data_IF_577295125003
#
_entry.id   IF_577295125003
#
_cell.length_a   1.000
_cell.length_b   1.000
_cell.length_c   1.000
_cell.angle_alpha   90.00
_cell.angle_beta   90.00
_cell.angle_gamma   90.00
#
_symmetry.space_group_name_H-M   'P 1'
#
loop_
_entity.id
_entity.type
_entity.pdbx_description
1 polymer ?
#
# COMPACT_ATOMS: atom_id res chain seq x y z
N UNK A 1 34.41 39.44 72.01
CA UNK A 1 34.46 38.44 71.99
C UNK A 1 33.52 38.26 70.86
N UNK A 2 33.93 38.39 69.57
CA UNK A 2 32.76 38.55 68.07
C UNK A 2 33.43 36.86 67.10
N UNK A 3 32.43 36.10 67.25
CA UNK A 3 32.59 35.04 66.55
C UNK A 3 32.26 35.31 65.30
N UNK A 4 33.08 35.01 64.17
CA UNK A 4 32.40 34.91 62.66
C UNK A 4 31.94 33.55 62.53
N UNK A 5 30.63 33.82 61.88
CA UNK A 5 30.16 32.01 61.04
C UNK A 5 30.42 32.71 59.45
N UNK A 6 31.57 31.50 58.84
CA UNK A 6 31.36 31.98 57.68
C UNK A 6 30.14 30.70 57.27
N UNK A 7 29.99 31.12 56.12
CA UNK A 7 28.73 30.01 55.61
C UNK A 7 29.28 30.05 54.27
N UNK A 8 29.66 28.57 54.49
CA UNK A 8 29.93 27.88 52.51
C UNK A 8 28.74 27.88 51.91
N UNK A 9 28.82 28.40 50.72
CA UNK A 9 27.64 28.57 49.81
C UNK A 9 28.17 27.12 48.61
N UNK A 10 27.64 26.20 48.92
CA UNK A 10 28.28 24.60 47.83
C UNK A 10 27.50 25.11 46.80
N UNK A 11 27.70 25.82 45.74
CA UNK A 11 26.71 25.44 43.90
C UNK A 11 27.40 23.83 43.43
N UNK A 12 26.49 23.26 43.72
CA UNK A 12 25.63 22.21 42.78
C UNK A 12 25.83 22.44 41.49
N UNK A 13 26.68 22.02 40.59
CA UNK A 13 25.96 22.11 39.21
C UNK A 13 25.45 21.58 38.95
N UNK A 14 23.97 21.41 38.59
CA UNK A 14 23.43 20.18 37.63
C UNK A 14 23.77 20.50 36.58
N UNK A 15 24.60 19.71 35.67
CA UNK A 15 24.71 19.37 34.24
C UNK A 15 23.18 19.33 33.93
N UNK A 16 22.58 19.59 33.14
CA UNK A 16 21.29 19.46 32.47
C UNK A 16 22.22 18.60 30.99
N UNK A 17 22.26 16.91 31.61
CA UNK A 17 22.08 16.03 29.88
C UNK A 17 21.16 16.65 28.93
N UNK A 18 21.23 17.33 27.90
CA UNK A 18 20.08 17.45 27.42
C UNK A 18 20.64 16.08 26.36
N UNK A 19 19.82 14.73 26.30
CA UNK A 19 19.60 14.07 25.81
C UNK A 19 19.19 14.57 24.52
N UNK A 20 20.37 14.63 23.85
CA UNK A 20 19.62 14.91 22.29
C UNK A 20 18.70 13.38 21.54
N UNK A 21 17.50 13.56 21.48
CA UNK A 21 17.04 12.61 21.02
C UNK A 21 17.49 12.25 19.33
N UNK A 22 18.26 11.06 20.12
CA UNK A 22 19.10 10.35 18.55
C UNK A 22 18.08 10.06 17.53
N UNK A 23 17.98 10.60 16.44
CA UNK A 23 17.47 10.57 14.80
C UNK A 23 17.09 9.02 15.06
N UNK A 24 16.13 7.95 14.86
CA UNK A 24 15.87 7.11 14.44
C UNK A 24 16.67 6.47 13.06
N UNK A 25 17.39 5.63 13.33
CA UNK A 25 18.34 5.35 12.28
C UNK A 25 18.71 4.00 12.03
N UNK A 26 18.80 3.56 10.87
CA UNK A 26 19.34 2.26 10.41
C UNK A 26 20.81 2.14 10.97
N UNK A 27 21.21 0.61 11.72
CA UNK A 27 22.32 0.63 12.08
C UNK A 27 23.40 -0.09 10.98
N UNK A 28 22.72 0.16 9.76
CA UNK A 28 23.53 0.09 8.67
C UNK A 28 22.50 0.04 7.51
N UNK A 29 22.58 0.71 6.45
CA UNK A 29 22.08 0.65 5.02
C UNK A 29 22.74 0.78 4.19
N UNK A 30 22.10 -0.07 2.72
CA UNK A 30 22.91 0.20 1.83
C UNK A 30 21.32 0.63 0.31
N UNK A 31 22.17 0.84 -0.21
CA UNK A 31 21.25 1.22 -1.25
C UNK A 31 22.01 1.10 -2.78
N UNK A 32 21.42 0.85 -4.11
CA UNK A 32 22.44 0.28 -5.05
C UNK A 32 20.95 0.66 -6.05
N UNK A 33 21.47 1.18 -6.92
CA UNK A 33 20.86 1.28 -8.41
C UNK A 33 20.74 -0.36 -9.00
N UNK A 34 19.60 -0.64 -8.98
CA UNK A 34 18.75 -1.75 -10.01
C UNK A 34 19.30 -2.14 -11.03
N UNK A 35 19.19 -3.35 -11.17
CA UNK A 35 19.89 -3.16 -12.60
C UNK A 35 18.28 -3.39 -13.95
N UNK A 36 18.65 -2.47 -15.16
CA UNK A 36 17.50 -2.30 -15.99
C UNK A 36 16.58 -3.29 -16.27
N UNK A 37 17.17 -4.69 -16.43
CA UNK A 37 16.08 -5.25 -16.91
C UNK A 37 16.43 -6.30 -15.37
N UNK A 38 14.48 -6.67 -14.86
CA UNK A 38 14.33 -7.66 -13.71
C UNK A 38 14.69 -8.88 -14.53
N UNK A 39 15.35 -9.50 -13.53
CA UNK A 39 15.80 -11.04 -13.88
C UNK A 39 14.87 -12.11 -13.68
N UNK A 40 14.37 -13.17 -14.87
CA UNK A 40 13.02 -14.20 -14.40
C UNK A 40 13.29 -15.21 -13.16
N UNK A 41 12.02 -14.62 -12.34
CA UNK A 41 11.56 -15.10 -10.83
C UNK A 41 12.39 -13.79 -9.94
N UNK A 42 13.02 -12.51 -10.36
CA UNK A 42 13.40 -11.61 -9.34
C UNK A 42 11.76 -11.69 -8.54
N UNK A 43 12.29 -11.25 -7.22
CA UNK A 43 11.13 -10.51 -6.44
C UNK A 43 11.38 -9.14 -6.39
N UNK A 44 10.59 -8.39 -6.94
CA UNK A 44 9.52 -7.03 -6.68
C UNK A 44 9.10 -7.02 -5.52
N UNK A 45 9.64 -5.48 -4.95
CA UNK A 45 8.78 -4.98 -3.80
C UNK A 45 9.78 -4.87 -2.16
N UNK A 46 9.42 -5.06 -1.45
CA UNK A 46 9.91 -4.77 -0.19
C UNK A 46 9.33 -6.35 0.95
N UNK A 47 10.39 -6.36 1.62
CA UNK A 47 10.30 -7.55 2.61
C UNK A 47 10.91 -6.95 3.56
N UNK A 48 10.62 -7.92 4.92
CA UNK A 48 11.44 -7.97 6.30
C UNK A 48 10.48 -6.06 7.24
N UNK A 49 11.28 -6.08 7.97
CA UNK A 49 10.56 -5.02 9.27
C UNK A 49 10.06 -5.16 10.29
N UNK A 50 9.72 -4.58 11.00
CA UNK A 50 8.94 -4.85 12.53
C UNK A 50 7.50 -5.47 12.09
N UNK A 51 7.33 -6.71 12.72
CA UNK A 51 5.98 -7.72 12.56
C UNK A 51 5.75 -8.27 11.41
N UNK A 52 7.31 -8.29 10.92
CA UNK A 52 7.22 -9.60 9.78
C UNK A 52 8.19 -10.80 10.35
N UNK A 53 8.47 -11.91 9.86
CA UNK A 53 8.79 -13.24 9.93
C UNK A 53 10.32 -12.76 10.38
N UNK A 54 11.03 -11.78 9.53
CA UNK A 54 12.54 -10.93 9.62
C UNK A 54 12.42 -9.44 10.29
N UNK A 55 12.57 -9.19 11.65
CA UNK A 55 12.16 -7.91 12.31
C UNK A 55 13.71 -7.38 11.94
N UNK A 56 14.43 -7.81 12.11
CA UNK A 56 15.94 -7.18 12.10
C UNK A 56 16.39 -6.96 10.93
N UNK A 57 15.83 -6.90 9.56
CA UNK A 57 16.14 -7.21 8.75
C UNK A 57 15.24 -6.60 7.40
N UNK A 58 15.16 -5.22 6.84
CA UNK A 58 14.68 -4.87 5.61
C UNK A 58 15.05 -5.03 4.03
N UNK A 59 14.50 -5.28 3.37
CA UNK A 59 14.97 -5.42 2.19
C UNK A 59 14.03 -4.81 1.03
N UNK A 60 14.79 -3.98 0.12
CA UNK A 60 13.84 -3.68 -1.30
C UNK A 60 14.22 -4.13 -2.27
N UNK A 61 13.47 -4.67 -3.46
CA UNK A 61 14.16 -4.74 -4.67
C UNK A 61 13.19 -3.94 -5.80
N UNK A 62 13.87 -3.62 -6.64
CA UNK A 62 13.52 -2.91 -7.97
C UNK A 62 11.68 -2.25 -7.62
N UNK A 63 12.32 -1.40 -6.59
CA UNK A 63 11.54 0.04 -6.41
C UNK A 63 12.29 1.22 -6.81
N UNK A 64 11.37 2.20 -7.31
CA UNK A 64 11.14 3.75 -7.57
C UNK A 64 11.54 4.17 -6.72
N UNK A 65 12.26 5.40 -6.65
CA UNK A 65 12.13 6.37 -5.51
C UNK A 65 10.63 6.88 -5.31
N UNK A 66 9.65 7.02 -6.10
CA UNK A 66 8.26 7.80 -5.84
C UNK A 66 7.31 6.30 -4.40
N UNK A 67 7.80 5.36 -5.06
CA UNK A 67 7.62 3.71 -4.49
C UNK A 67 7.58 4.16 -2.95
N UNK A 68 9.62 4.10 -2.64
CA UNK A 68 10.32 4.14 -1.40
C UNK A 68 9.60 4.96 -1.03
N UNK A 69 8.84 6.61 -1.11
CA UNK A 69 8.48 7.51 -0.91
C UNK A 69 6.90 7.38 0.16
N UNK A 70 6.37 6.65 -1.22
CA UNK A 70 4.84 6.06 -0.43
C UNK A 70 4.96 5.31 0.35
N UNK A 71 5.86 4.42 0.15
CA UNK A 71 5.88 3.09 1.69
C UNK A 71 6.53 3.99 2.60
N UNK A 72 7.39 4.79 2.53
CA UNK A 72 8.21 5.48 4.12
C UNK A 72 7.26 6.45 4.57
N UNK A 73 5.86 6.83 4.28
CA UNK A 73 5.51 7.80 4.26
C UNK A 73 3.33 6.64 4.34
N UNK A 74 3.63 5.72 4.19
CA UNK A 74 2.18 5.42 4.56
C UNK A 74 0.90 6.20 3.23
N UNK A 75 1.69 6.17 2.27
CA UNK A 75 0.51 7.15 0.91
C UNK A 75 0.15 5.78 -0.26
N UNK A 76 -0.83 6.15 -0.25
CA UNK A 76 -1.34 5.99 -1.51
C UNK A 76 -0.97 6.86 -2.55
N UNK A 77 -0.13 5.76 -3.81
CA UNK A 77 0.78 6.76 -4.69
C UNK A 77 -0.01 8.07 -5.73
N UNK A 78 -1.58 7.98 -5.38
CA UNK A 78 -2.19 9.09 -6.09
C UNK A 78 -1.97 10.13 -5.07
N UNK A 79 -1.33 9.91 -3.92
CA UNK A 79 -0.92 11.17 -2.87
C UNK A 79 -0.02 11.97 -3.13
N UNK A 80 1.03 11.75 -3.65
CA UNK A 80 2.38 12.13 -4.03
C UNK A 80 1.98 12.80 -5.04
N UNK A 81 2.79 13.87 -5.50
CA UNK A 81 3.49 14.65 -5.87
C UNK A 81 4.46 15.28 -6.24
N UNK A 82 5.36 14.36 -7.32
CA UNK A 82 6.83 14.11 -7.62
C UNK A 82 7.04 14.16 -8.51
N UNK A 83 8.30 14.51 -9.23
CA UNK A 83 8.76 14.92 -10.43
C UNK A 83 8.84 13.57 -11.21
N UNK A 84 8.31 13.76 -12.47
CA UNK A 84 8.28 12.59 -13.17
C UNK A 84 9.20 11.52 -13.71
N UNK A 85 11.02 12.20 -13.23
CA UNK A 85 12.11 10.92 -13.16
C UNK A 85 11.65 10.23 -12.37
N UNK A 86 10.89 10.51 -10.86
CA UNK A 86 10.89 9.82 -9.96
C UNK A 86 9.82 8.22 -10.32
N UNK A 87 9.35 8.39 -11.19
CA UNK A 87 8.83 7.14 -11.67
C UNK A 87 9.29 6.08 -12.55
N UNK A 88 8.85 4.68 -12.60
CA UNK A 88 9.63 3.69 -12.72
C UNK A 88 10.75 3.65 -13.28
N UNK A 89 11.49 4.65 -13.96
CA UNK A 89 12.70 4.37 -14.92
C UNK A 89 13.77 3.80 -14.34
N UNK A 90 13.95 4.80 -12.53
CA UNK A 90 14.99 4.64 -11.75
C UNK A 90 14.52 3.48 -10.64
N UNK A 91 14.93 2.68 -10.25
CA UNK A 91 15.01 1.38 -9.83
C UNK A 91 16.44 1.54 -8.90
N UNK A 92 15.83 1.08 -7.85
CA UNK A 92 16.75 1.16 -6.65
C UNK A 92 16.64 -0.37 -5.41
N UNK A 93 17.58 -1.17 -5.40
CA UNK A 93 17.64 -2.42 -4.10
C UNK A 93 18.17 -1.57 -3.03
N UNK A 94 17.56 -1.99 -1.63
CA UNK A 94 17.65 -1.44 -0.44
C UNK A 94 17.89 -2.21 0.46
N UNK A 95 18.76 -2.37 1.49
CA UNK A 95 19.12 -3.28 2.28
C UNK A 95 19.50 -2.73 3.67
N UNK A 96 18.62 -2.97 4.59
CA UNK A 96 19.25 -1.98 5.45
C UNK A 96 18.97 -3.04 7.02
N UNK A 97 19.56 -3.14 7.80
CA UNK A 97 19.91 -3.52 9.68
C UNK A 97 18.82 -2.68 10.60
N UNK A 98 18.08 -3.31 10.87
CA UNK A 98 17.13 -2.57 11.68
C UNK A 98 17.36 -3.41 12.89
N UNK A 99 17.63 -1.65 14.43
CA UNK A 99 18.06 -2.14 15.83
C UNK A 99 17.13 -2.76 16.07
N UNK A 100 17.22 -3.92 17.47
CA UNK A 100 15.99 -4.44 18.07
C UNK A 100 15.09 -4.12 19.01
N UNK A 101 13.83 -4.15 18.93
CA UNK A 101 12.87 -3.47 19.33
C UNK A 101 12.22 -2.09 18.57
N UNK A 102 12.49 -1.90 17.73
CA UNK A 102 12.26 -0.99 16.48
C UNK A 102 10.85 -1.24 16.39
N UNK A 103 10.10 0.14 17.11
CA UNK A 103 8.63 0.04 16.45
C UNK A 103 8.29 0.24 14.90
N UNK A 104 7.57 -0.14 14.55
CA UNK A 104 6.56 0.63 12.92
C UNK A 104 6.61 1.90 13.24
N UNK A 105 6.36 2.66 14.10
CA UNK A 105 6.54 4.24 13.46
C UNK A 105 8.14 4.36 13.26
N UNK A 106 8.90 3.99 14.25
CA UNK A 106 9.99 4.11 14.44
C UNK A 106 10.51 4.19 13.07
N UNK A 107 10.35 2.55 12.56
CA UNK A 107 11.17 2.13 11.18
C UNK A 107 10.40 2.97 10.29
N UNK A 108 9.27 3.64 10.28
CA UNK A 108 9.09 4.35 8.78
C UNK A 108 9.60 5.90 8.99
N UNK A 109 9.99 6.06 10.46
CA UNK A 109 10.96 7.35 10.39
C UNK A 109 12.18 7.28 10.08
N UNK A 110 13.11 6.24 10.07
CA UNK A 110 14.21 5.69 9.82
C UNK A 110 14.07 5.47 8.70
N UNK A 111 12.95 4.97 7.91
CA UNK A 111 12.86 5.19 6.24
C UNK A 111 12.97 6.26 5.35
N UNK A 112 12.05 7.48 6.33
CA UNK A 112 12.31 8.51 5.62
C UNK A 112 13.77 9.54 5.68
N UNK A 113 13.89 9.40 7.19
CA UNK A 113 15.60 9.51 7.09
C UNK A 113 16.01 9.06 5.95
N UNK A 114 16.55 7.85 6.01
CA UNK A 114 17.45 7.08 4.72
C UNK A 114 17.13 8.09 3.64
N UNK A 115 16.22 8.29 2.94
CA UNK A 115 15.58 8.84 1.82
C UNK A 115 15.92 10.21 2.06
N UNK A 116 15.94 10.97 3.22
CA UNK A 116 16.28 12.49 2.87
C UNK A 116 18.03 12.60 3.07
N UNK A 117 18.80 11.61 3.37
CA UNK A 117 20.15 11.63 3.78
C UNK A 117 20.59 11.36 2.72
N UNK A 118 19.97 10.17 1.61
CA UNK A 118 20.78 9.69 0.92
C UNK A 118 20.16 10.06 -0.46
N UNK A 119 19.26 10.41 -0.81
CA UNK A 119 18.97 11.05 -2.01
C UNK A 119 18.42 12.84 -1.85
N UNK A 120 18.61 13.45 -0.53
CA UNK A 120 18.08 14.33 -0.36
C UNK A 120 16.99 14.59 -0.47
N UNK A 121 15.90 13.94 -0.27
CA UNK A 121 14.10 14.22 -0.43
C UNK A 121 13.97 15.08 0.85
N UNK A 122 13.58 16.23 -0.13
CA UNK A 122 12.20 17.33 0.99
C UNK A 122 10.89 16.61 0.85
N UNK A 123 10.31 17.27 1.64
CA UNK A 123 8.68 17.20 1.20
C UNK A 123 7.99 17.76 2.21
N UNK A 124 6.69 18.45 1.41
CA UNK A 124 5.94 19.58 2.72
C UNK A 124 4.42 18.41 2.47
N UNK A 125 3.58 18.61 3.28
CA UNK A 125 2.45 18.13 3.28
C UNK A 125 1.17 19.24 2.53
N UNK A 126 0.27 19.20 1.33
CA UNK A 126 -0.59 19.97 0.70
C UNK A 126 -2.16 19.60 0.50
N UNK A 127 -3.06 20.51 1.16
CA UNK A 127 -3.97 20.08 1.24
C UNK A 127 -4.58 20.52 -0.44
N UNK A 128 -5.29 19.78 -1.04
CA UNK A 128 -5.30 20.27 -2.71
C UNK A 128 -7.04 20.20 -2.73
N UNK A 129 -8.49 21.26 -3.37
CA UNK A 129 -9.37 20.11 -3.65
C UNK A 129 -9.06 19.26 -5.04
N UNK A 130 -9.51 18.58 -5.03
CA UNK A 130 -9.60 17.51 -5.97
C UNK A 130 -10.78 17.00 -6.53
N UNK A 131 -11.32 17.02 -7.63
CA UNK A 131 -12.13 15.99 -7.51
C UNK A 131 -12.24 13.98 -6.98
N UNK A 132 -12.81 14.11 -6.07
CA UNK A 132 -12.68 12.76 -5.63
C UNK A 132 -14.21 11.88 -5.98
N UNK A 133 -14.00 10.69 -5.65
CA UNK A 133 -14.86 10.23 -5.87
C UNK A 133 -15.67 9.36 -4.46
N UNK A 134 -16.82 9.46 -4.51
CA UNK A 134 -17.74 9.06 -2.93
C UNK A 134 -18.42 7.55 -3.35
N UNK A 135 -17.89 6.64 -2.59
CA UNK A 135 -18.84 5.66 -2.76
C UNK A 135 -20.35 5.39 -2.06
N UNK A 136 -21.31 5.24 -2.52
CA UNK A 136 -22.61 5.12 -1.93
C UNK A 136 -23.35 4.40 -2.27
N UNK A 137 -24.43 3.91 -1.70
CA UNK A 137 -25.41 2.87 -1.76
C UNK A 137 -25.78 3.43 -3.28
N UNK A 138 -26.26 2.37 -4.05
CA UNK A 138 -27.25 3.25 -5.20
C UNK A 138 -28.92 2.86 -4.97
N UNK A 139 -29.50 3.13 -5.67
CA UNK A 139 -31.19 3.31 -5.41
C UNK A 139 -31.84 2.00 -4.76
N UNK A 140 -31.64 0.68 -5.72
CA UNK A 140 -31.88 -0.28 -5.15
C UNK A 140 -31.17 -1.11 -4.14
N UNK A 141 -30.67 -0.23 -3.52
CA UNK A 141 -29.91 -0.93 -2.35
C UNK A 141 -28.44 -1.67 -1.91
N UNK A 142 -28.23 -2.11 -1.50
CA UNK A 142 -26.83 -3.05 -1.27
C UNK A 142 -26.96 -4.38 -1.52
N UNK A 143 -26.54 -5.18 -2.31
CA UNK A 143 -26.62 -6.38 -2.78
C UNK A 143 -25.58 -7.29 -2.16
N UNK A 144 -25.27 -7.62 -1.35
CA UNK A 144 -24.39 -8.44 -0.50
C UNK A 144 -25.03 -8.81 0.84
N UNK A 145 -24.61 -9.37 1.67
CA UNK A 145 -24.95 -10.09 3.01
C UNK A 145 -23.72 -9.68 3.92
N UNK A 146 -24.33 -8.70 5.29
CA UNK A 146 -23.57 -9.00 6.33
C UNK A 146 -22.42 -9.88 6.79
N UNK A 147 -21.39 -9.97 6.59
CA UNK A 147 -20.39 -11.46 7.32
C UNK A 147 -21.17 -11.68 8.47
N UNK A 148 -21.51 -13.50 8.72
CA UNK A 148 -21.53 -14.12 9.38
C UNK A 148 -20.28 -14.27 10.40
N UNK A 149 -20.22 -13.76 11.90
CA UNK A 149 -19.51 -14.06 12.59
C UNK A 149 -19.21 -15.71 12.56
N UNK A 150 -17.89 -15.98 12.07
CA UNK A 150 -17.76 -17.46 11.98
C UNK A 150 -16.36 -17.12 13.40
N UNK A 151 -16.84 -18.21 14.22
CA UNK A 151 -15.66 -18.51 15.02
C UNK A 151 -14.02 -17.93 14.59
N UNK A 152 -12.93 -17.44 15.18
CA UNK A 152 -11.93 -17.74 14.59
C UNK A 152 -11.35 -19.47 13.60
N UNK A 153 -10.62 -19.18 12.57
CA UNK A 153 -10.20 -20.70 12.64
C UNK A 153 -9.51 -21.37 13.96
N UNK A 154 -9.70 -22.40 14.73
CA UNK A 154 -9.37 -22.72 15.47
C UNK A 154 -7.89 -23.22 14.87
N UNK A 155 -6.74 -22.59 15.18
CA UNK A 155 -5.83 -22.74 14.56
C UNK A 155 -4.90 -23.60 14.36
N UNK A 156 -5.04 -24.14 12.96
CA UNK A 156 -4.05 -25.27 12.30
C UNK A 156 -3.10 -25.14 12.32
N UNK A 157 -2.04 -25.48 13.12
CA UNK A 157 -0.88 -25.69 13.26
C UNK A 157 -0.13 -25.85 12.10
N UNK A 158 0.00 -24.89 10.83
CA UNK A 158 1.01 -24.86 10.01
C UNK A 158 2.45 -25.04 9.97
N UNK A 159 2.61 -25.28 11.16
CA UNK A 159 4.18 -25.24 11.22
C UNK A 159 5.16 -26.97 11.56
N UNK A 160 4.17 -27.81 10.77
CA UNK A 160 4.82 -29.48 11.15
C UNK A 160 4.16 -30.41 10.10
N UNK A 161 4.81 -29.96 8.97
CA UNK A 161 4.46 -30.66 8.00
C UNK A 161 4.89 -30.80 6.18
N UNK A 162 6.02 -31.40 5.94
CA UNK A 162 6.22 -31.39 4.64
C UNK A 162 5.54 -30.80 3.65
N UNK A 163 6.07 -29.77 2.95
CA UNK A 163 5.24 -28.62 2.12
C UNK A 163 4.83 -30.25 1.49
N UNK A 164 3.42 -30.48 0.54
CA UNK A 164 2.78 -30.97 0.09
C UNK A 164 3.15 -30.43 -1.58
N UNK A 165 2.73 -31.33 -2.63
CA UNK A 165 3.79 -30.92 -3.78
C UNK A 165 2.30 -29.95 -3.53
N UNK A 166 3.33 -28.52 -4.43
CA UNK A 166 2.11 -27.44 -4.91
C UNK A 166 0.62 -28.17 -5.86
N UNK A 167 0.01 -28.35 -5.52
CA UNK A 167 -1.15 -28.55 -6.68
C UNK A 167 -1.45 -27.82 -7.07
N UNK A 168 -1.89 -26.70 -8.49
CA UNK A 168 -2.05 -25.45 -8.90
C UNK A 168 -3.91 -26.04 -8.53
N UNK A 169 -4.34 -24.87 -8.12
CA UNK A 169 -5.69 -25.17 -7.65
C UNK A 169 -6.07 -25.11 -9.84
N UNK A 170 -7.40 -25.82 -9.54
CA UNK A 170 -8.23 -26.18 -10.65
C UNK A 170 -8.79 -24.86 -10.90
N UNK A 171 -8.73 -24.51 -12.02
CA UNK A 171 -9.62 -23.10 -12.84
C UNK A 171 -10.96 -23.08 -12.93
N UNK A 172 -11.85 -22.26 -12.65
CA UNK A 172 -13.26 -22.22 -13.35
C UNK A 172 -12.97 -21.62 -14.81
N UNK A 173 -14.17 -21.56 -15.47
CA UNK A 173 -14.54 -21.07 -17.14
C UNK A 173 -14.39 -20.15 -17.44
N UNK A 174 -13.30 -19.42 -16.46
CA UNK A 174 -12.96 -17.76 -16.95
C UNK A 174 -11.03 -17.79 -16.31
N UNK A 175 -10.96 -18.70 -16.06
CA UNK A 175 -9.98 -19.16 -15.88
C UNK A 175 -9.27 -18.30 -15.01
N UNK A 176 -9.96 -18.11 -13.55
CA UNK A 176 -9.98 -17.95 -12.20
C UNK A 176 -9.83 -18.91 -11.31
N UNK A 177 -9.01 -19.19 -10.55
CA UNK A 177 -8.70 -20.35 -9.21
C UNK A 177 -9.88 -20.31 -8.60
N UNK A 178 -10.39 -21.97 -8.60
CA UNK A 178 -11.94 -22.10 -7.83
C UNK A 178 -11.94 -21.59 -6.74
N UNK A 179 -12.90 -21.27 -6.25
CA UNK A 179 -13.65 -20.37 -5.26
C UNK A 179 -13.39 -21.06 -3.67
N UNK A 180 -12.69 -20.87 -3.22
CA UNK A 180 -12.36 -21.85 -1.47
C UNK A 180 -13.18 -21.19 -0.38
N UNK A 181 -13.63 -20.32 -0.38
CA UNK A 181 -14.43 -19.23 0.47
C UNK A 181 -13.15 -18.49 1.50
N UNK A 182 -11.84 -18.30 1.23
CA UNK A 182 -10.99 -17.56 1.34
C UNK A 182 -10.99 -16.32 0.88
N UNK A 183 -10.44 -15.44 1.46
CA UNK A 183 -10.10 -14.28 0.72
C UNK A 183 -9.19 -14.35 -0.66
N UNK A 184 -9.53 -13.70 -1.47
CA UNK A 184 -8.98 -13.79 -2.55
C UNK A 184 -9.04 -12.61 -3.65
N UNK A 185 -7.99 -12.49 -4.20
CA UNK A 185 -7.93 -11.37 -5.19
C UNK A 185 -6.79 -11.51 -6.42
N UNK A 186 -7.53 -11.69 -7.46
CA UNK A 186 -7.01 -12.56 -8.32
C UNK A 186 -7.40 -11.53 -10.27
N UNK A 187 -5.90 -11.59 -11.07
CA UNK A 187 -6.21 -10.77 -12.12
C UNK A 187 -5.60 -11.69 -12.98
N UNK A 188 -6.31 -12.27 -13.73
CA UNK A 188 -6.56 -13.38 -15.09
C UNK A 188 -6.57 -12.50 -16.32
N UNK A 189 -5.67 -12.64 -17.42
CA UNK A 189 -5.96 -12.51 -18.59
C UNK A 189 -7.47 -11.17 -19.12
N UNK A 190 -6.83 -9.81 -18.03
CA UNK A 190 -7.49 -8.98 -18.24
C UNK A 190 -9.06 -8.68 -17.38
N UNK A 191 -8.70 -9.84 -16.87
CA UNK A 191 -9.98 -9.09 -15.95
C UNK A 191 -9.24 -9.95 -14.53
N UNK A 192 -10.53 -9.26 -13.05
CA UNK A 192 -10.02 -9.06 -12.08
C UNK A 192 -11.75 -10.15 -11.15
N UNK A 193 -10.66 -10.14 -10.19
CA UNK A 193 -12.09 -11.03 -9.13
C UNK A 193 -11.57 -10.53 -7.45
N UNK A 194 -11.84 -10.10 -7.24
CA UNK A 194 -12.28 -10.11 -5.45
C UNK A 194 -13.35 -10.86 -4.91
N UNK A 195 -12.63 -11.29 -4.05
CA UNK A 195 -13.01 -11.98 -2.89
C UNK A 195 -13.16 -11.94 -1.45
N UNK A 196 -13.97 -11.00 -0.47
CA UNK A 196 -13.69 -11.15 0.91
C UNK A 196 -15.07 -10.90 1.83
N UNK A 197 -14.65 -12.18 2.20
CA UNK A 197 -15.71 -12.72 3.51
C UNK A 197 -16.10 -11.55 4.23
N UNK A 198 -15.57 -10.73 4.66
CA UNK A 198 -15.53 -9.72 6.25
C UNK A 198 -15.29 -8.48 5.56
N UNK A 199 -15.59 -7.45 4.79
CA UNK A 199 -14.88 -6.51 4.61
C UNK A 199 -15.89 -5.40 4.87
N UNK A 200 -15.24 -4.13 5.21
CA UNK A 200 -15.81 -2.99 5.22
C UNK A 200 -15.50 -1.93 4.38
N UNK A 201 -16.82 -0.96 4.59
CA UNK A 201 -17.21 -0.12 3.25
C UNK A 201 -16.11 0.59 3.40
N UNK A 202 -15.34 1.05 4.82
CA UNK A 202 -13.73 2.01 4.49
C UNK A 202 -12.69 1.07 3.87
N UNK A 203 -12.75 -0.22 4.31
CA UNK A 203 -11.88 -1.00 3.25
C UNK A 203 -11.74 -0.99 1.77
N UNK A 204 -12.99 -1.25 1.46
CA UNK A 204 -13.59 -1.35 -0.13
C UNK A 204 -13.19 -0.16 -0.39
N UNK A 205 -13.27 1.10 -0.07
CA UNK A 205 -13.03 2.29 -0.43
C UNK A 205 -11.69 2.48 -0.78
N UNK A 206 -10.61 2.01 0.50
CA UNK A 206 -9.26 2.09 0.24
C UNK A 206 -8.81 1.23 -0.86
N UNK A 207 -9.43 0.45 -1.07
CA UNK A 207 -8.89 -0.86 -2.29
C UNK A 207 -9.60 -0.09 -4.08
N UNK A 208 -10.87 0.37 -3.59
CA UNK A 208 -10.78 1.36 -4.80
C UNK A 208 -10.19 2.42 -5.27
N UNK A 209 -9.77 3.18 -4.27
CA UNK A 209 -8.51 4.36 -4.58
C UNK A 209 -7.63 3.50 -4.98
N UNK A 210 -7.04 2.69 -4.45
CA UNK A 210 -5.56 2.13 -5.33
C UNK A 210 -6.09 1.23 -6.59
N UNK A 211 -7.02 0.96 -7.18
CA UNK A 211 -7.60 0.18 -8.19
C UNK A 211 -8.01 1.28 -9.43
N UNK A 212 -8.17 2.72 -9.05
CA UNK A 212 -9.03 3.48 -9.59
C UNK A 212 -7.78 5.04 -9.58
N UNK A 213 -6.87 4.73 -9.39
CA UNK A 213 -5.91 5.49 -8.77
C UNK A 213 -6.33 6.93 -8.55
N UNK A 214 -7.52 7.04 -7.70
CA UNK A 214 -8.61 8.60 -7.39
C UNK A 214 -8.37 8.21 -6.13
N UNK A 215 -9.06 9.25 -5.17
CA UNK A 215 -9.52 9.31 -3.65
C UNK A 215 -10.83 8.45 -3.58
N UNK A 216 -11.06 7.64 -3.15
CA UNK A 216 -12.53 7.53 -2.79
C UNK A 216 -12.83 7.47 -1.35
N UNK A 217 -13.61 8.53 -1.07
CA UNK A 217 -13.98 8.37 0.07
C UNK A 217 -15.48 7.68 -0.04
N UNK A 218 -15.29 6.45 1.29
CA UNK A 218 -16.79 6.02 1.89
C UNK A 218 -17.74 7.13 2.54
N UNK A 219 -18.93 6.82 1.68
CA UNK A 219 -19.81 7.62 1.87
C UNK A 219 -21.21 6.76 1.81
N UNK A 220 -21.23 5.46 2.05
CA UNK A 220 -22.23 4.24 2.26
C UNK A 220 -23.42 4.55 3.26
N UNK A 221 -22.42 5.05 4.57
CA UNK A 221 -23.23 4.76 5.77
C UNK A 221 -23.86 3.50 6.65
N UNK A 222 -23.06 2.64 6.31
CA UNK A 222 -22.82 1.24 6.17
C UNK A 222 -21.69 0.53 7.65
N UNK A 223 -21.79 0.54 8.64
CA UNK A 223 -20.84 0.34 9.23
C UNK A 223 -20.73 -1.30 9.53
N UNK A 224 -20.99 -1.91 8.95
CA UNK A 224 -20.14 -3.93 9.48
C UNK A 224 -19.89 -4.23 9.03
N UNK A 225 -19.21 -5.19 8.61
CA UNK A 225 -18.28 -6.15 7.56
C UNK A 225 -19.65 -6.86 6.89
N UNK A 226 -19.01 -6.92 5.42
CA UNK A 226 -19.66 -7.85 4.90
C UNK A 226 -19.10 -8.50 3.83
N UNK A 227 -19.28 -9.97 3.28
CA UNK A 227 -19.32 -10.72 2.15
C UNK A 227 -19.64 -9.87 0.80
N UNK A 228 -18.22 -9.42 -0.06
CA UNK A 228 -17.73 -9.18 -0.90
C UNK A 228 -17.47 -10.07 -2.21
N UNK A 229 -18.34 -9.83 -2.95
CA UNK A 229 -17.76 -10.78 -4.28
C UNK A 229 -18.10 -10.18 -5.25
N UNK A 230 -16.98 -9.62 -6.23
CA UNK A 230 -17.07 -8.50 -7.29
C UNK A 230 -15.64 -8.79 -8.28
N UNK A 231 -16.18 -9.06 -9.40
CA UNK A 231 -15.67 -9.51 -10.55
C UNK A 231 -16.15 -8.37 -11.64
N UNK A 232 -14.78 -8.04 -12.65
CA UNK A 232 -14.60 -6.88 -13.67
C UNK A 232 -13.60 -6.82 -14.88
N UNK A 233 -13.82 -6.83 -15.48
CA UNK A 233 -12.78 -6.25 -17.02
C UNK A 233 -11.69 -4.73 -16.35
N UNK A 234 -10.71 -5.17 -16.39
CA UNK A 234 -9.46 -4.50 -16.39
C UNK A 234 -9.41 -3.23 -17.57
N UNK A 235 -8.51 -2.49 -17.08
CA UNK A 235 -8.51 -1.25 -18.53
C UNK A 235 -7.40 -2.15 -19.50
N UNK A 236 -6.52 -2.94 -19.07
CA UNK A 236 -6.10 -3.98 -19.98
C UNK A 236 -6.59 -4.66 -20.52
N UNK A 237 -8.20 -5.61 -19.93
CA UNK A 237 -8.91 -6.48 -20.92
C UNK A 237 -9.23 -5.48 -21.37
N UNK A 238 -9.68 -4.78 -21.48
CA UNK A 238 -10.87 -3.53 -22.41
C UNK A 238 -10.35 -3.00 -23.59
N UNK A 239 -8.67 -3.16 -23.17
CA UNK A 239 -8.00 -2.60 -24.52
C UNK A 239 -7.23 -3.91 -25.30
N UNK A 240 -7.65 -5.25 -24.63
CA UNK A 240 -7.40 -6.80 -25.19
C UNK A 240 -8.68 -6.55 -26.33
N UNK A 241 -9.21 -6.59 -25.96
CA UNK A 241 -10.99 -6.43 -26.30
C UNK A 241 -11.31 -5.41 -27.28
N UNK A 242 -10.92 -4.16 -27.26
CA UNK A 242 -11.10 -3.21 -28.42
C UNK A 242 -10.80 -3.76 -29.90
N UNK A 243 -11.60 -3.40 -30.79
CA UNK A 243 -11.41 -3.77 -32.11
C UNK A 243 -10.21 -3.85 -32.72
N UNK A 244 -9.43 -4.05 -32.96
CA UNK A 244 -8.30 -3.88 -34.02
C UNK A 244 -8.78 -3.93 -35.86
N UNK A 245 -8.48 -3.03 -36.02
CA UNK A 245 -8.94 -2.31 -37.08
C UNK A 245 -9.01 -3.46 -38.38
N UNK A 246 -9.40 -5.30 -38.14
CA UNK A 246 -9.69 -6.13 -38.65
C UNK A 246 -11.12 -6.96 -38.47
N UNK A 247 -11.88 -6.28 -39.03
CA UNK A 247 -13.32 -7.02 -39.01
C UNK A 247 -14.38 -7.00 -38.00
N UNK A 248 -14.98 -5.86 -38.03
CA UNK A 248 -16.29 -6.00 -37.14
C UNK A 248 -17.20 -7.04 -36.96
N UNK A 249 -16.53 -7.89 -35.90
CA UNK A 249 -17.31 -8.91 -35.05
C UNK A 249 -18.42 -8.24 -34.74
N UNK A 250 -19.62 -7.90 -34.45
CA UNK A 250 -20.85 -7.18 -33.55
C UNK A 250 -21.18 -8.11 -32.24
N UNK A 251 -20.66 -9.11 -32.42
CA UNK A 251 -20.71 -10.67 -31.08
C UNK A 251 -19.42 -10.27 -30.57
N UNK A 252 -17.95 -9.68 -30.97
CA UNK A 252 -16.87 -9.14 -29.93
C UNK A 252 -17.12 -8.22 -28.98
N UNK A 253 -18.43 -7.96 -28.43
CA UNK A 253 -18.68 -6.76 -27.65
C UNK A 253 -19.29 -7.45 -27.02
N UNK A 254 -20.18 -8.58 -26.33
CA UNK A 254 -20.95 -9.15 -25.58
C UNK A 254 -20.00 -10.02 -24.64
N UNK A 255 -18.80 -10.34 -24.65
CA UNK A 255 -18.03 -11.40 -24.15
C UNK A 255 -16.75 -10.43 -22.63
N UNK A 256 -16.60 -9.19 -23.35
CA UNK A 256 -15.59 -8.33 -22.27
C UNK A 256 -15.75 -8.40 -20.76
N UNK A 257 -17.44 -8.72 -20.59
CA UNK A 257 -17.44 -8.56 -18.76
C UNK A 257 -17.70 -6.88 -18.63
N UNK A 258 -17.96 -7.13 -17.11
CA UNK A 258 -18.26 -5.30 -16.73
C UNK A 258 -17.25 -5.10 -16.60
N UNK A 259 -17.25 -3.20 -16.85
CA UNK A 259 -16.11 -2.69 -16.04
C UNK A 259 -16.26 -2.45 -14.44
N UNK A 260 -15.31 -1.97 -13.88
CA UNK A 260 -15.32 -1.59 -12.23
C UNK A 260 -16.84 -0.99 -12.10
N UNK A 261 -16.82 0.04 -12.55
CA UNK A 261 -17.83 1.12 -12.09
C UNK A 261 -19.45 0.45 -12.24
N UNK A 262 -19.67 -0.32 -13.44
CA UNK A 262 -20.84 -0.95 -13.68
C UNK A 262 -20.80 -2.61 -12.91
N UNK A 263 -20.17 -2.97 -12.64
CA UNK A 263 -19.40 -4.46 -11.61
C UNK A 263 -19.83 -4.02 -10.18
N UNK A 264 -19.86 -2.79 -9.81
CA UNK A 264 -20.14 -2.59 -8.07
C UNK A 264 -21.43 -1.66 -8.51
N UNK A 265 -21.92 -1.43 -9.40
CA UNK A 265 -23.58 -0.97 -9.55
C UNK A 265 -24.58 -2.59 -9.69
N UNK A 266 -23.92 -3.58 -10.85
CA UNK A 266 -24.92 -4.49 -10.57
C UNK A 266 -24.74 -5.63 -9.53
N UNK A 267 -23.51 -5.94 -9.34
CA UNK A 267 -23.01 -6.94 -7.81
C UNK A 267 -23.82 -6.21 -6.65
N UNK A 268 -22.77 -4.87 -6.53
CA UNK A 268 -23.02 -4.94 -4.70
C UNK A 268 -23.71 -3.67 -4.84
N UNK A 269 -24.78 -3.30 -5.50
CA UNK A 269 -25.37 -2.01 -5.71
C UNK A 269 -25.31 -0.96 -4.94
N UNK A 270 -23.90 -0.77 -5.19
CA UNK A 270 -22.65 0.45 -5.10
C UNK A 270 -22.57 1.13 -6.24
N UNK A 271 -22.24 2.74 -5.98
CA UNK A 271 -21.76 3.61 -7.27
C UNK A 271 -21.15 4.52 -6.88
N UNK A 272 -20.33 5.12 -7.42
CA UNK A 272 -19.25 6.51 -7.78
C UNK A 272 -19.39 7.12 -7.47
N UNK A 273 -19.69 7.96 -7.29
CA UNK A 273 -20.24 9.97 -7.36
C UNK A 273 -19.21 10.81 -7.03
N UNK A 274 -19.07 11.39 -8.11
CA UNK A 274 -17.77 12.39 -8.45
C UNK A 274 -18.29 13.62 -7.47
N UNK A 275 -17.53 13.61 -6.76
CA UNK A 275 -17.55 15.37 -5.72
C UNK A 275 -16.51 16.07 -5.56
N UNK A 276 -16.13 17.28 -5.20
CA UNK A 276 -15.17 17.75 -4.76
C UNK A 276 -14.91 17.66 -3.29
N UNK A 277 -13.27 17.45 -2.86
CA UNK A 277 -13.07 17.29 -1.80
C UNK A 277 -11.79 17.81 -1.61
N UNK A 278 -11.07 17.80 0.11
CA UNK A 278 -9.71 18.23 0.10
C UNK A 278 -9.51 17.03 0.58
N UNK A 279 -8.08 16.73 -0.70
CA UNK A 279 -7.34 15.41 -0.63
C UNK A 279 -5.89 15.78 0.14
N UNK A 280 -4.99 15.56 1.20
CA UNK A 280 -3.66 15.69 1.42
C UNK A 280 -2.58 15.05 0.65
N UNK A 281 -2.03 15.95 0.10
CA UNK A 281 -0.75 15.66 -0.71
C UNK A 281 0.32 15.40 0.00
N UNK A 282 1.05 14.27 -0.22
CA UNK A 282 2.96 14.97 0.19
C UNK A 282 3.60 15.19 -0.82
N UNK A 283 3.64 16.45 -1.21
CA UNK A 283 4.66 17.27 -2.26
C UNK A 283 6.28 17.34 -2.30
N UNK A 284 6.64 16.41 -3.14
CA UNK A 284 8.30 16.39 -3.39
C UNK A 284 9.04 17.77 -3.41
N UNK A 285 9.82 18.47 -3.07
CA UNK A 285 10.30 19.64 -2.93
C UNK A 285 12.14 19.40 -3.66
N UNK A 286 12.27 18.74 -3.22
CA UNK A 286 13.33 18.32 -3.75
C UNK A 286 14.08 16.70 -3.79
N UNK A 287 14.96 16.50 -4.43
CA UNK A 287 15.55 15.14 -4.44
C UNK A 287 16.06 14.90 -5.27
N UNK A 288 17.44 13.92 -5.12
CA UNK A 288 17.97 13.36 -6.29
C UNK A 288 17.91 12.58 -6.73
N UNK A 289 18.64 11.93 -8.38
CA UNK A 289 18.78 10.85 -8.99
C UNK A 289 19.12 9.53 -8.71
N UNK A 290 20.54 9.99 -8.17
CA UNK A 290 21.60 9.34 -7.59
C UNK A 290 21.78 9.42 -5.80
N UNK A 291 21.56 7.89 -5.23
CA UNK A 291 21.96 8.19 -4.16
C UNK A 291 23.41 8.83 -3.78
N UNK A 292 23.59 9.75 -2.54
CA UNK A 292 24.79 9.87 -2.01
C UNK A 292 25.76 8.24 -1.97
N UNK A 293 27.11 8.36 -2.10
CA UNK A 293 27.67 6.83 -1.27
C UNK A 293 27.72 6.79 -0.04
N UNK A 294 27.56 5.19 0.33
CA UNK A 294 27.08 4.54 1.69
C UNK A 294 28.38 5.08 2.44
#
# INVERSE_FOLDING_TARGET
MTRAFAVFLVLTAVGAYAQSADKPEFEAASIRAAPPIIAAGATVGCRGGPGARDPGLFTCQYMSLSNLVTFAYRLDNYRLSAPDWMTPMLMFNISAKIPPNTTRGQFEVMLQNLLADRFKVSVHHENREVTQLSLVVAKNGPKFKEAVETPPPTNVDDHAGARAPYVPPALDKDGFPAFTGRPMSTFTNGRARLYEPRMTMQALATRLSRQLRAPVAEATGLTGQYEISLYWVTDAGLRATAPTDRGTDPQADVDAGPTLTRALQEQLGLRLESKKGQVDFLVVDQAEKAPTEN
#
